data_IF_883067085319
#
_entry.id   IF_883067085319
#
_cell.length_a   1.000
_cell.length_b   1.000
_cell.length_c   1.000
_cell.angle_alpha   90.00
_cell.angle_beta   90.00
_cell.angle_gamma   90.00
#
_symmetry.space_group_name_H-M   'P 1'
#
loop_
_entity.id
_entity.type
_entity.pdbx_description
1 polymer ?
#
# COMPACT_ATOMS: atom_id res chain seq x y z
N UNK A 1 41.81 -12.98 -37.90
CA UNK A 1 41.64 -13.13 -36.38
C UNK A 1 40.09 -12.84 -35.90
N UNK A 2 39.43 -13.97 -36.34
CA UNK A 2 38.19 -13.60 -35.90
C UNK A 2 37.86 -14.36 -34.72
N UNK A 3 37.15 -13.64 -33.84
CA UNK A 3 36.92 -14.09 -32.18
C UNK A 3 35.26 -13.74 -32.57
N UNK A 4 34.66 -15.41 -33.56
CA UNK A 4 33.46 -15.62 -32.81
C UNK A 4 33.35 -16.19 -31.26
N UNK A 5 32.72 -15.51 -30.69
CA UNK A 5 32.08 -15.57 -29.33
C UNK A 5 30.34 -16.42 -29.66
N UNK A 6 30.78 -18.01 -29.89
CA UNK A 6 29.24 -18.77 -29.75
C UNK A 6 28.78 -18.28 -27.99
N UNK A 7 28.04 -18.06 -27.73
CA UNK A 7 26.86 -18.21 -27.03
C UNK A 7 25.83 -19.16 -26.61
N UNK A 8 25.62 -20.29 -25.94
CA UNK A 8 24.73 -21.14 -25.97
C UNK A 8 24.11 -20.54 -24.98
N UNK A 9 22.51 -20.09 -25.39
CA UNK A 9 21.13 -20.35 -24.43
C UNK A 9 20.03 -20.91 -25.11
N UNK A 10 19.05 -21.66 -25.42
CA UNK A 10 18.29 -21.93 -25.34
C UNK A 10 16.91 -21.44 -25.33
N UNK A 11 16.71 -20.68 -26.44
CA UNK A 11 15.02 -20.05 -26.37
C UNK A 11 13.95 -21.70 -26.45
N UNK A 12 13.39 -21.78 -25.27
CA UNK A 12 12.22 -22.83 -25.14
C UNK A 12 11.66 -21.64 -25.53
N UNK A 13 10.31 -22.35 -26.64
CA UNK A 13 9.26 -21.91 -26.29
C UNK A 13 8.44 -20.31 -25.65
N UNK A 14 9.24 -19.85 -25.42
CA UNK A 14 7.86 -18.44 -24.85
C UNK A 14 6.42 -19.16 -25.60
N UNK A 15 5.89 -19.64 -24.04
CA UNK A 15 4.27 -19.44 -24.52
C UNK A 15 3.80 -17.69 -24.71
N UNK A 16 3.22 -18.07 -25.79
CA UNK A 16 2.19 -16.72 -26.59
C UNK A 16 1.26 -16.16 -25.96
N UNK A 17 1.52 -15.19 -24.82
CA UNK A 17 0.90 -14.35 -24.06
C UNK A 17 -0.16 -13.92 -25.03
N UNK A 18 -1.00 -14.14 -25.20
CA UNK A 18 -1.99 -13.12 -26.27
C UNK A 18 -2.35 -11.71 -25.61
N UNK A 19 -1.68 -10.99 -26.14
CA UNK A 19 -1.64 -9.47 -25.92
C UNK A 19 -2.97 -9.10 -26.27
N UNK A 20 -3.98 -9.36 -26.18
CA UNK A 20 -5.39 -8.34 -26.83
C UNK A 20 -5.08 -7.04 -25.85
N UNK A 21 -4.91 -5.98 -26.96
CA UNK A 21 -5.11 -4.85 -26.00
C UNK A 21 -6.71 -3.72 -26.08
N UNK A 22 -7.22 -5.08 -26.27
CA UNK A 22 -8.65 -4.78 -26.25
C UNK A 22 -9.60 -5.54 -24.97
N UNK A 23 -11.24 -4.74 -24.40
CA UNK A 23 -11.62 -5.69 -23.21
C UNK A 23 -12.13 -6.29 -23.61
N UNK A 24 -11.46 -7.80 -22.49
CA UNK A 24 -11.63 -9.32 -22.71
C UNK A 24 -11.81 -9.82 -21.58
N UNK A 25 -12.82 -10.86 -21.79
CA UNK A 25 -13.46 -11.86 -20.80
C UNK A 25 -13.05 -13.17 -20.56
N UNK A 26 -11.76 -13.28 -21.48
CA UNK A 26 -11.04 -14.95 -21.17
C UNK A 26 -10.38 -15.25 -20.10
N UNK A 27 -10.33 -16.56 -19.49
CA UNK A 27 -9.90 -17.09 -18.21
C UNK A 27 -8.75 -17.65 -18.35
N UNK A 28 -8.43 -17.93 -19.82
CA UNK A 28 -6.91 -18.84 -19.85
C UNK A 28 -5.77 -17.85 -20.84
N UNK A 29 -4.32 -18.44 -20.06
CA UNK A 29 -3.38 -17.30 -20.99
C UNK A 29 -3.05 -15.87 -20.17
N UNK A 30 -2.68 -15.50 -18.76
CA UNK A 30 -2.72 -14.52 -18.30
C UNK A 30 -1.40 -14.99 -17.67
N UNK A 31 -0.32 -13.99 -18.63
CA UNK A 31 0.98 -14.09 -17.19
C UNK A 31 0.85 -13.11 -16.18
N UNK A 32 0.52 -13.60 -14.71
CA UNK A 32 0.46 -12.77 -14.04
C UNK A 32 1.61 -11.67 -13.49
N UNK A 33 2.84 -12.08 -13.44
CA UNK A 33 4.18 -11.68 -12.81
C UNK A 33 5.28 -12.37 -13.37
N UNK A 34 5.52 -13.57 -14.07
CA UNK A 34 6.55 -14.00 -14.07
C UNK A 34 6.34 -14.92 -15.75
N UNK A 35 6.98 -16.14 -16.50
CA UNK A 35 7.26 -16.67 -17.15
C UNK A 35 6.93 -17.92 -16.78
N UNK A 36 6.94 -18.05 -15.58
CA UNK A 36 6.65 -19.63 -14.55
C UNK A 36 5.81 -19.90 -13.77
N UNK A 37 4.88 -18.84 -14.08
CA UNK A 37 3.53 -19.07 -13.41
C UNK A 37 2.38 -18.84 -14.16
N UNK A 38 2.92 -20.29 -14.77
CA UNK A 38 1.28 -20.54 -15.90
C UNK A 38 0.41 -21.49 -14.98
N UNK A 39 -0.37 -20.68 -14.86
CA UNK A 39 -1.98 -21.15 -14.90
C UNK A 39 -2.31 -22.18 -15.74
N UNK A 40 -2.56 -23.60 -15.88
CA UNK A 40 -3.02 -23.98 -16.77
C UNK A 40 -3.98 -24.93 -15.56
N UNK A 41 -4.96 -23.99 -14.74
CA UNK A 41 -5.96 -24.80 -14.43
C UNK A 41 -6.95 -23.26 -13.98
N UNK A 42 -8.45 -23.68 -14.22
CA UNK A 42 -9.30 -22.43 -13.74
C UNK A 42 -9.20 -22.09 -12.08
N UNK A 43 -8.83 -23.14 -11.32
CA UNK A 43 -8.64 -23.13 -10.05
C UNK A 43 -7.79 -21.91 -9.53
N UNK A 44 -6.29 -22.28 -9.90
CA UNK A 44 -5.17 -21.17 -9.96
C UNK A 44 -5.99 -19.67 -10.95
N UNK A 45 -6.33 -19.64 -11.27
CA UNK A 45 -7.34 -18.22 -12.22
C UNK A 45 -8.06 -17.65 -10.90
N UNK A 46 -9.17 -18.62 -10.05
CA UNK A 46 -9.65 -18.06 -9.26
C UNK A 46 -9.08 -17.87 -8.27
N UNK A 47 -7.89 -18.46 -8.01
CA UNK A 47 -6.94 -17.68 -6.91
C UNK A 47 -6.05 -16.55 -7.05
N UNK A 48 -5.70 -16.48 -8.50
CA UNK A 48 -4.88 -15.24 -8.72
C UNK A 48 -6.34 -13.48 -8.50
N UNK A 49 -7.53 -14.11 -8.96
CA UNK A 49 -8.42 -13.13 -8.72
C UNK A 49 -8.82 -12.75 -7.36
N UNK A 50 -8.70 -13.55 -6.23
CA UNK A 50 -9.37 -13.52 -5.18
C UNK A 50 -7.45 -12.57 -4.37
N UNK A 51 -6.17 -13.31 -5.12
CA UNK A 51 -5.46 -12.66 -4.62
C UNK A 51 -5.32 -11.34 -4.97
N UNK A 52 -5.49 -10.81 -6.32
CA UNK A 52 -5.74 -9.28 -6.57
C UNK A 52 -7.01 -8.72 -5.27
N UNK A 53 -7.97 -9.24 -5.39
CA UNK A 53 -8.86 -8.82 -4.50
C UNK A 53 -7.81 -8.42 -2.76
N UNK A 54 -7.36 -9.65 -2.49
CA UNK A 54 -7.19 -9.24 -0.74
C UNK A 54 -5.98 -8.45 -0.80
N UNK A 55 -4.79 -7.96 -2.56
CA UNK A 55 -4.01 -7.06 -2.29
C UNK A 55 -4.16 -6.07 -1.88
N UNK A 56 -5.43 -5.87 -3.02
CA UNK A 56 -5.83 -4.43 -3.00
C UNK A 56 -6.55 -4.21 -1.67
N UNK A 57 -7.05 -4.76 -0.66
CA UNK A 57 -8.01 -4.64 0.21
C UNK A 57 -6.55 -4.29 1.04
N UNK A 58 -5.79 -4.99 1.49
CA UNK A 58 -4.30 -5.08 2.20
C UNK A 58 -3.90 -3.92 2.26
N UNK A 59 -3.77 -3.29 0.79
CA UNK A 59 -3.02 -2.09 0.71
C UNK A 59 -3.99 -1.05 1.13
N UNK A 60 -5.01 -0.98 1.13
CA UNK A 60 -6.04 0.01 1.74
C UNK A 60 -6.09 -0.07 3.17
N UNK A 61 -5.66 -1.29 3.86
CA UNK A 61 -5.39 -1.36 5.33
C UNK A 61 -3.95 -0.41 5.59
N UNK A 62 -2.62 -0.89 4.83
CA UNK A 62 -1.48 -0.30 4.83
C UNK A 62 -1.41 1.26 4.50
N UNK A 63 -2.61 1.92 4.01
CA UNK A 63 -2.57 3.26 3.71
C UNK A 63 -3.19 3.41 4.98
N UNK A 64 -4.31 2.96 5.29
CA UNK A 64 -4.38 3.19 6.93
C UNK A 64 -3.90 3.83 7.91
N UNK A 65 -2.82 2.57 8.29
CA UNK A 65 -2.06 2.13 9.46
C UNK A 65 -0.43 3.33 8.98
N UNK A 66 -0.57 3.54 7.83
CA UNK A 66 0.56 4.46 7.35
C UNK A 66 -0.30 6.19 7.86
N UNK A 67 -1.50 6.58 7.55
CA UNK A 67 -1.44 7.42 8.33
C UNK A 67 -1.89 7.23 10.14
N UNK A 68 -2.55 6.13 10.73
CA UNK A 68 -2.56 6.35 11.56
C UNK A 68 -1.19 6.29 12.74
N UNK A 69 0.14 5.94 11.89
CA UNK A 69 1.30 6.22 12.25
C UNK A 69 1.82 7.72 12.21
N UNK A 70 1.67 7.90 11.23
CA UNK A 70 1.72 9.63 10.79
C UNK A 70 1.04 10.30 12.53
N UNK A 71 -0.47 10.05 12.30
CA UNK A 71 -1.10 10.30 13.49
C UNK A 71 -0.95 10.32 14.91
N UNK A 72 0.12 9.45 14.95
CA UNK A 72 0.68 8.91 16.29
C UNK A 72 1.83 9.98 16.79
N UNK A 73 3.07 10.38 15.65
CA UNK A 73 3.85 11.03 15.99
C UNK A 73 3.56 12.37 15.95
N UNK A 74 2.96 12.82 15.59
CA UNK A 74 2.21 14.28 15.62
C UNK A 74 1.59 14.70 16.48
N UNK A 75 0.95 13.69 17.14
CA UNK A 75 0.08 14.00 18.92
C UNK A 75 1.67 13.91 19.49
N UNK A 76 1.91 12.76 20.00
CA UNK A 76 3.28 12.63 20.76
C UNK A 76 4.33 14.22 20.64
N UNK A 77 4.35 14.74 19.42
CA UNK A 77 5.44 15.68 19.39
C UNK A 77 4.69 16.86 20.29
N UNK A 78 3.09 17.54 19.74
CA UNK A 78 2.08 17.95 20.19
C UNK A 78 2.40 18.39 21.56
N UNK A 79 2.12 17.16 21.92
CA UNK A 79 1.88 16.83 23.62
C UNK A 79 3.78 17.74 24.28
N UNK A 80 4.24 17.06 23.37
CA UNK A 80 5.66 17.66 24.30
C UNK A 80 5.98 19.18 23.89
N UNK A 81 5.31 19.87 22.88
CA UNK A 81 5.64 21.29 22.86
C UNK A 81 4.32 21.93 23.53
N UNK A 82 3.57 21.19 23.92
CA UNK A 82 2.36 22.16 25.00
C UNK A 82 2.97 22.03 26.35
N UNK A 83 3.69 21.26 26.71
CA UNK A 83 4.57 21.45 28.09
C UNK A 83 5.04 22.29 28.14
N UNK A 84 6.66 22.59 27.00
CA UNK A 84 7.05 23.88 26.75
C UNK A 84 6.42 25.43 26.99
N UNK A 85 5.45 25.23 26.16
CA UNK A 85 4.48 26.58 25.87
C UNK A 85 4.01 26.76 27.04
N UNK A 86 3.76 26.00 28.30
CA UNK A 86 3.66 26.30 29.17
C UNK A 86 4.29 27.43 30.44
N UNK A 87 5.57 27.37 30.03
CA UNK A 87 6.18 27.97 30.92
C UNK A 87 6.42 29.34 30.08
N UNK A 88 6.43 30.11 31.13
CA UNK A 88 6.36 31.75 29.93
C UNK A 88 7.62 32.74 29.86
N UNK A 89 8.06 31.94 30.70
CA UNK A 89 9.68 32.27 31.26
C UNK A 89 10.41 32.35 29.71
N UNK A 90 10.21 31.31 28.96
CA UNK A 90 10.94 30.68 27.51
C UNK A 90 10.20 31.19 26.47
N UNK A 91 8.81 31.79 26.45
CA UNK A 91 8.28 32.14 25.57
C UNK A 91 9.00 32.73 24.19
N UNK A 92 9.95 34.10 24.94
CA UNK A 92 10.57 34.90 24.27
C UNK A 92 11.62 34.47 23.75
N UNK A 93 12.60 33.11 24.00
CA UNK A 93 13.38 32.58 23.23
C UNK A 93 13.11 31.53 22.30
N UNK A 94 12.24 30.94 22.43
CA UNK A 94 11.69 29.83 21.48
C UNK A 94 11.26 29.82 20.45
N UNK A 95 10.64 31.05 20.21
CA UNK A 95 10.29 31.99 18.90
C UNK A 95 11.32 31.45 17.73
N UNK A 96 12.17 31.01 18.12
CA UNK A 96 13.57 30.00 16.97
C UNK A 96 13.82 28.74 16.97
N UNK A 97 12.92 27.80 16.96
CA UNK A 97 12.52 26.76 16.63
C UNK A 97 12.27 25.53 17.87
N UNK A 98 11.47 24.66 17.48
CA UNK A 98 11.74 23.40 17.63
C UNK A 98 11.00 22.91 16.37
N UNK A 99 11.83 22.73 14.95
CA UNK A 99 11.51 22.36 13.85
C UNK A 99 11.29 20.91 14.35
N UNK A 100 10.48 20.29 14.30
CA UNK A 100 9.84 18.95 14.71
C UNK A 100 11.12 17.82 13.11
N UNK A 101 12.00 17.49 14.09
CA UNK A 101 13.13 16.57 13.20
C UNK A 101 12.69 15.13 13.51
N UNK A 102 11.90 14.26 12.64
CA UNK A 102 11.38 13.16 12.82
C UNK A 102 12.67 11.90 13.14
N UNK A 103 12.85 11.28 13.99
CA UNK A 103 13.91 10.27 14.70
C UNK A 103 14.23 9.41 12.84
N UNK A 104 15.56 9.05 13.16
CA UNK A 104 15.35 8.20 11.84
C UNK A 104 15.37 6.69 11.83
N UNK A 105 14.60 6.44 12.73
CA UNK A 105 14.00 4.95 12.52
C UNK A 105 12.53 5.31 12.48
N UNK A 106 12.09 6.46 12.90
CA UNK A 106 10.64 6.87 12.07
C UNK A 106 10.73 6.98 10.75
N UNK A 107 11.52 7.99 9.95
CA UNK A 107 11.57 8.36 8.81
C UNK A 107 11.79 7.14 7.99
N UNK A 108 12.41 6.09 8.68
CA UNK A 108 12.80 4.88 7.43
C UNK A 108 11.63 3.78 7.86
N UNK A 109 10.25 3.69 9.03
CA UNK A 109 9.35 3.12 8.90
C UNK A 109 8.37 3.89 7.84
N UNK A 110 8.55 4.98 7.71
CA UNK A 110 7.53 5.88 6.92
C UNK A 110 8.02 5.49 5.39
N UNK A 111 9.18 5.49 5.45
CA UNK A 111 9.58 5.22 4.01
C UNK A 111 9.08 3.65 3.44
N UNK A 112 9.24 3.04 4.38
CA UNK A 112 8.92 1.17 4.03
C UNK A 112 7.69 1.37 3.75
N UNK A 113 6.25 1.64 4.11
CA UNK A 113 5.06 2.00 3.79
C UNK A 113 4.93 2.83 2.86
N UNK A 114 5.22 3.96 2.52
CA UNK A 114 5.81 4.61 0.95
C UNK A 114 6.27 3.55 -0.16
N UNK A 115 7.22 2.49 0.38
CA UNK A 115 8.06 1.71 -0.62
C UNK A 115 6.77 0.36 -0.93
N UNK A 116 6.42 0.18 -0.22
CA UNK A 116 5.13 -1.03 -0.07
C UNK A 116 4.02 -0.45 -1.38
N UNK A 117 3.31 0.80 -0.35
CA UNK A 117 2.21 1.18 -1.59
C UNK A 117 1.91 1.39 -2.72
N UNK A 118 3.80 1.95 -3.35
CA UNK A 118 4.43 2.18 -4.36
C UNK A 118 4.58 0.90 -4.95
N UNK A 119 5.47 -0.22 -4.49
CA UNK A 119 5.31 -1.38 -5.39
C UNK A 119 4.21 -1.89 -5.61
N UNK A 120 2.84 -2.46 -5.08
CA UNK A 120 1.97 -2.72 -5.27
C UNK A 120 1.35 -2.32 -5.78
N UNK A 121 0.79 -0.33 -5.74
CA UNK A 121 0.06 -0.06 -6.87
C UNK A 121 0.97 0.45 -8.56
N UNK A 122 1.79 -0.17 -8.53
CA UNK A 122 2.56 -0.41 -9.56
C UNK A 122 2.50 -1.99 -10.29
N UNK A 123 2.45 -2.90 -9.08
CA UNK A 123 1.97 -4.22 -9.58
C UNK A 123 0.13 -4.35 -9.91
N UNK A 124 -0.03 -3.76 -9.59
CA UNK A 124 -2.19 -3.10 -9.79
C UNK A 124 -2.15 -2.96 -11.17
N UNK A 125 -1.08 -1.63 -11.45
CA UNK A 125 -1.15 -0.90 -12.59
C UNK A 125 -0.99 -2.28 -13.82
N UNK A 126 0.18 -2.91 -13.55
CA UNK A 126 0.46 -3.83 -14.61
C UNK A 126 -0.23 -5.23 -15.27
N UNK A 127 -1.29 -4.99 -13.88
CA UNK A 127 -2.82 -6.09 -14.16
C UNK A 127 -3.64 -5.55 -14.44
N UNK A 128 -4.01 -4.18 -13.83
CA UNK A 128 -4.40 -3.20 -14.91
C UNK A 128 -4.33 -3.14 -16.58
N UNK A 129 -3.36 -3.21 -16.93
CA UNK A 129 -2.78 -2.90 -18.24
C UNK A 129 -3.17 -4.52 -18.93
N UNK A 130 -3.24 -5.81 -18.15
CA UNK A 130 -3.42 -6.81 -18.83
C UNK A 130 -5.56 -7.13 -19.50
N UNK A 131 -6.11 -5.85 -19.25
CA UNK A 131 -7.28 -5.22 -19.80
C UNK A 131 -8.38 -6.46 -19.56
N UNK A 132 -8.03 -7.38 -18.72
CA UNK A 132 -9.02 -8.76 -18.44
C UNK A 132 -10.19 -8.14 -17.46
N UNK A 133 -11.78 -7.96 -17.96
CA UNK A 133 -12.20 -7.86 -16.89
C UNK A 133 -12.40 -8.38 -16.10
N UNK A 134 -12.35 -9.25 -15.32
CA UNK A 134 -12.30 -10.20 -14.08
C UNK A 134 -11.42 -9.51 -13.20
N UNK A 135 -10.19 -9.19 -13.65
CA UNK A 135 -8.83 -8.63 -12.91
C UNK A 135 -9.29 -7.45 -12.48
N UNK A 136 -9.91 -6.16 -13.82
CA UNK A 136 -10.63 -4.97 -13.52
C UNK A 136 -11.56 -4.99 -12.58
N UNK A 137 -12.39 -5.82 -12.33
CA UNK A 137 -13.86 -5.89 -11.08
C UNK A 137 -13.28 -6.26 -10.22
N UNK A 138 -12.28 -7.44 -9.70
CA UNK A 138 -11.40 -7.29 -8.26
C UNK A 138 -10.65 -6.39 -8.09
N UNK A 139 -10.22 -5.75 -8.51
CA UNK A 139 -9.34 -4.57 -8.45
C UNK A 139 -10.60 -3.44 -7.76
N UNK A 140 -11.33 -2.81 -8.60
CA UNK A 140 -12.69 -1.86 -8.24
C UNK A 140 -13.02 -2.46 -6.55
N UNK A 141 -13.98 -3.78 -6.97
CA UNK A 141 -14.60 -4.24 -5.87
C UNK A 141 -13.61 -4.40 -4.53
N UNK A 142 -12.46 -5.06 -4.62
CA UNK A 142 -11.18 -4.56 -3.52
C UNK A 142 -11.08 -3.28 -3.18
N UNK A 143 -10.94 -2.54 -4.08
CA UNK A 143 -10.92 -1.19 -3.68
C UNK A 143 -12.15 -0.35 -2.73
N UNK A 144 -13.04 -1.24 -3.23
CA UNK A 144 -14.23 -0.98 -2.86
C UNK A 144 -14.81 -1.20 -1.25
N UNK A 145 -14.41 -2.42 -1.24
CA UNK A 145 -14.71 -3.02 0.27
C UNK A 145 -13.77 -3.09 0.84
N UNK A 146 -12.12 -2.24 0.44
CA UNK A 146 -11.29 -2.72 1.45
C UNK A 146 -11.49 -0.92 1.63
N UNK A 147 -11.98 -0.23 1.39
CA UNK A 147 -12.45 1.65 2.06
C UNK A 147 -13.60 1.22 2.75
N UNK A 148 -14.44 0.63 2.63
CA UNK A 148 -15.69 0.04 3.41
C UNK A 148 -15.09 -0.47 4.83
N UNK A 149 -14.31 -1.31 4.98
CA UNK A 149 -14.44 -1.95 5.86
C UNK A 149 -13.44 -1.19 6.80
N UNK A 150 -12.10 -0.76 6.08
CA UNK A 150 -11.37 0.09 6.78
C UNK A 150 -11.97 1.65 7.21
N UNK A 151 -12.75 2.16 7.02
CA UNK A 151 -13.56 3.40 6.51
C UNK A 151 -14.55 3.15 8.00
N UNK A 152 -15.32 2.14 8.43
CA UNK A 152 -16.33 1.97 9.22
C UNK A 152 -15.34 2.31 10.49
N UNK A 153 -14.06 1.53 10.61
CA UNK A 153 -13.28 1.33 11.95
C UNK A 153 -12.72 2.91 12.05
N UNK A 154 -12.90 4.02 11.35
CA UNK A 154 -12.39 5.60 11.96
C UNK A 154 -13.68 6.05 12.29
N UNK A 155 -14.69 5.72 11.53
CA UNK A 155 -16.06 6.29 12.35
C UNK A 155 -17.27 5.52 13.52
N UNK A 156 -16.41 4.79 14.02
CA UNK A 156 -16.90 3.91 15.41
C UNK A 156 -15.72 4.49 16.59
N UNK A 157 -15.85 5.91 16.46
CA UNK A 157 -15.49 6.37 17.93
C UNK A 157 -16.92 6.25 18.34
N UNK A 158 -17.37 5.40 19.51
CA UNK A 158 -18.61 5.66 20.30
C UNK A 158 -18.11 6.30 21.28
N UNK A 159 -18.54 7.54 21.47
CA UNK A 159 -18.41 8.79 22.26
C UNK A 159 -19.09 8.32 23.43
N UNK A 160 -18.97 7.17 24.31
CA UNK A 160 -19.20 6.85 25.19
C UNK A 160 -18.58 7.47 26.46
N UNK A 161 -19.04 8.17 27.24
CA UNK A 161 -18.96 9.10 28.18
C UNK A 161 -17.55 8.26 29.62
N UNK A 162 -16.93 8.48 29.42
CA UNK A 162 -15.43 8.66 30.53
C UNK A 162 -14.84 9.72 30.51
N UNK A 163 -15.43 10.33 32.07
CA UNK A 163 -14.33 11.51 32.54
C UNK A 163 -13.12 11.32 33.39
N UNK A 164 -12.44 10.68 33.06
CA UNK A 164 -11.07 10.68 33.58
C UNK A 164 -9.91 10.92 32.34
N UNK A 165 -9.40 12.23 32.64
CA UNK A 165 -8.14 12.99 32.09
C UNK A 165 -7.00 12.53 31.88
N UNK A 166 -6.44 12.13 30.89
CA UNK A 166 -4.91 12.77 30.93
C UNK A 166 -4.48 12.57 29.41
N UNK A 167 -4.46 13.25 28.41
CA UNK A 167 -3.03 13.51 27.26
C UNK A 167 -3.40 12.40 26.08
N UNK A 168 -4.13 12.10 25.51
CA UNK A 168 -4.76 11.18 24.61
C UNK A 168 -5.43 11.76 23.28
N UNK A 169 -4.13 12.31 22.37
CA UNK A 169 -4.20 12.71 21.11
C UNK A 169 -5.38 11.68 20.51
N UNK A 170 -6.60 11.57 20.86
CA UNK A 170 -7.97 10.89 19.86
C UNK A 170 -7.68 9.48 18.58
N UNK A 171 -8.26 8.44 19.61
CA UNK A 171 -8.77 7.43 18.20
C UNK A 171 -9.54 8.42 17.36
#
# INVERSE_FOLDING_TARGET
MDMSHGSSSGSTIAASCQMSMLWNWYTVDVCFLSEQAHIRSVGAFVGAIVGVFLIVVALEALRRLSRDYDRQIKCSFQASLALVNSDSNIKDEISTLPLFRPTFSQHFVRSIFYGIQFGTAYILMLLGMTYNGYILFAIFFGGFVGYLLCARDTATDHGGDSPAGRGECCA
#
